data_IF_169982097893
#
_entry.id   IF_169982097893
#
_cell.length_a   1.000
_cell.length_b   1.000
_cell.length_c   1.000
_cell.angle_alpha   90.00
_cell.angle_beta   90.00
_cell.angle_gamma   90.00
#
_symmetry.space_group_name_H-M   'P 1'
#
loop_
_entity.id
_entity.type
_entity.pdbx_description
1 polymer ?
#
# COMPACT_ATOMS: atom_id res chain seq x y z
N UNK A 1 -30.85 9.89 -36.11
CA UNK A 1 -31.29 10.73 -35.10
C UNK A 1 -31.50 9.56 -33.57
N UNK A 2 -30.52 9.86 -32.71
CA UNK A 2 -30.67 8.73 -31.60
C UNK A 2 -32.13 9.59 -30.23
N UNK A 3 -33.07 8.76 -30.09
CA UNK A 3 -34.09 9.50 -28.87
C UNK A 3 -33.34 9.63 -27.90
N UNK A 4 -33.50 11.25 -27.33
CA UNK A 4 -33.10 11.24 -26.09
C UNK A 4 -32.70 10.49 -24.87
N UNK A 5 -34.15 9.26 -24.95
CA UNK A 5 -33.95 8.45 -24.26
C UNK A 5 -32.87 7.33 -24.34
N UNK A 6 -32.72 7.40 -25.50
CA UNK A 6 -31.48 6.10 -25.75
C UNK A 6 -30.28 6.91 -25.66
N UNK A 7 -29.53 8.20 -25.63
CA UNK A 7 -29.13 8.89 -25.26
C UNK A 7 -29.10 9.05 -23.73
N UNK A 8 -29.99 9.42 -23.20
CA UNK A 8 -29.75 9.26 -21.08
C UNK A 8 -29.31 7.67 -20.95
N UNK A 9 -29.87 6.72 -21.57
CA UNK A 9 -29.77 5.39 -21.38
C UNK A 9 -28.21 4.84 -21.91
N UNK A 10 -27.89 5.56 -22.99
CA UNK A 10 -26.16 5.00 -23.49
C UNK A 10 -25.21 6.34 -22.58
N UNK A 11 -25.73 7.23 -22.00
CA UNK A 11 -25.12 7.83 -20.85
C UNK A 11 -24.44 7.08 -20.20
N UNK A 12 -25.92 6.79 -19.42
CA UNK A 12 -25.91 5.72 -17.95
C UNK A 12 -25.34 4.03 -18.03
N UNK A 13 -24.95 4.11 -19.00
CA UNK A 13 -24.18 2.68 -19.73
C UNK A 13 -23.09 2.99 -19.78
N UNK A 14 -22.48 4.18 -20.05
CA UNK A 14 -21.19 4.36 -20.61
C UNK A 14 -20.81 4.89 -18.97
N UNK A 15 -21.29 5.46 -17.94
CA UNK A 15 -21.12 5.86 -16.73
C UNK A 15 -20.37 4.66 -16.20
N UNK A 16 -21.89 3.47 -15.92
CA UNK A 16 -21.28 2.46 -15.51
C UNK A 16 -20.29 1.76 -15.73
N UNK A 17 -19.70 1.41 -17.16
CA UNK A 17 -18.75 0.95 -17.75
C UNK A 17 -17.53 1.78 -17.33
N UNK A 18 -17.30 3.02 -17.04
CA UNK A 18 -16.29 3.89 -16.63
C UNK A 18 -16.40 3.35 -14.74
N UNK A 19 -16.97 2.80 -14.25
CA UNK A 19 -16.90 2.71 -12.79
C UNK A 19 -16.20 1.67 -12.73
N UNK A 20 -16.99 0.83 -13.44
CA UNK A 20 -16.24 -0.90 -13.85
C UNK A 20 -15.11 -0.96 -13.84
N UNK A 21 -14.70 0.08 -14.98
CA UNK A 21 -13.50 0.01 -15.28
C UNK A 21 -12.39 0.60 -14.03
N UNK A 22 -13.09 1.59 -13.33
CA UNK A 22 -12.35 2.06 -12.06
C UNK A 22 -12.28 1.52 -11.23
N UNK A 23 -13.48 0.38 -10.96
CA UNK A 23 -13.30 -0.70 -9.43
C UNK A 23 -12.00 -1.46 -10.16
N UNK A 24 -11.66 -2.20 -11.05
CA UNK A 24 -10.96 -3.16 -11.49
C UNK A 24 -9.25 -2.10 -11.32
N UNK A 25 -9.39 -0.87 -11.71
CA UNK A 25 -8.06 -0.59 -11.30
C UNK A 25 -8.09 -0.36 -9.47
N UNK A 26 -8.69 -0.13 -9.08
CA UNK A 26 -8.57 -0.10 -7.25
C UNK A 26 -8.30 -1.14 -7.09
N UNK A 27 -8.93 -2.45 -7.23
CA UNK A 27 -8.65 -3.91 -7.39
C UNK A 27 -6.89 -4.13 -7.28
N UNK A 28 -6.57 -4.06 -8.81
CA UNK A 28 -5.55 -3.70 -8.84
C UNK A 28 -4.43 -3.03 -8.29
N UNK A 29 -4.81 -1.78 -7.74
CA UNK A 29 -4.00 -0.95 -6.53
C UNK A 29 -4.03 -1.85 -5.08
N UNK A 30 -5.34 -1.97 -4.47
CA UNK A 30 -5.19 -3.08 -3.89
C UNK A 30 -4.20 -4.16 -3.59
N UNK A 31 -4.04 -5.20 -4.84
CA UNK A 31 -3.09 -6.40 -4.71
C UNK A 31 -2.03 -5.86 -5.06
N UNK A 32 -1.64 -4.89 -5.66
CA UNK A 32 0.16 -3.96 -5.38
C UNK A 32 0.51 -3.80 -3.87
N UNK A 33 -0.50 -3.14 -3.30
CA UNK A 33 -0.62 -2.26 -1.92
C UNK A 33 -0.16 -3.54 -0.54
N UNK A 34 -1.35 -4.42 -0.78
CA UNK A 34 -1.18 -5.90 -0.25
C UNK A 34 0.24 -6.58 -0.39
N UNK A 35 0.56 -6.57 -1.92
CA UNK A 35 2.47 -7.32 -2.23
C UNK A 35 3.45 -6.25 -1.30
N UNK A 36 2.96 -5.11 -1.37
CA UNK A 36 4.30 -4.22 -1.30
C UNK A 36 4.24 -4.06 0.44
N UNK A 37 3.00 -4.42 1.21
CA UNK A 37 3.12 -4.43 2.53
C UNK A 37 3.58 -5.83 3.00
N UNK A 38 3.33 -6.80 2.33
CA UNK A 38 4.02 -8.10 2.78
C UNK A 38 5.23 -8.17 2.52
N UNK A 39 6.27 -7.86 0.84
CA UNK A 39 7.61 -7.68 0.88
C UNK A 39 8.14 -6.59 2.27
N UNK A 40 7.79 -5.37 2.14
CA UNK A 40 7.99 -4.32 3.29
C UNK A 40 8.38 -4.83 4.91
N UNK A 41 7.29 -5.85 4.88
CA UNK A 41 6.98 -6.62 5.98
C UNK A 41 7.89 -7.57 6.77
N UNK A 42 8.06 -8.91 5.23
CA UNK A 42 9.12 -9.54 5.49
C UNK A 42 10.03 -9.05 6.02
N UNK A 43 10.73 -7.51 5.48
CA UNK A 43 12.39 -7.08 5.17
C UNK A 43 12.50 -6.79 6.78
N UNK A 44 11.23 -5.93 7.15
CA UNK A 44 11.59 -5.64 8.58
C UNK A 44 11.50 -7.00 9.57
N UNK A 45 10.97 -7.89 8.98
CA UNK A 45 10.89 -9.20 10.07
C UNK A 45 12.33 -9.81 9.79
N UNK A 46 13.15 -9.98 9.03
CA UNK A 46 14.31 -10.13 9.03
C UNK A 46 15.10 -9.45 9.36
N UNK A 47 15.37 -8.22 9.15
CA UNK A 47 15.79 -6.79 9.95
C UNK A 47 15.59 -7.03 11.80
N UNK A 48 14.52 -7.34 12.39
CA UNK A 48 14.22 -7.58 13.53
C UNK A 48 15.10 -9.07 13.95
N UNK A 49 15.32 -9.90 12.91
CA UNK A 49 15.70 -11.43 13.72
C UNK A 49 17.36 -10.95 13.99
N UNK A 50 18.12 -10.36 12.60
CA UNK A 50 19.39 -9.88 12.31
C UNK A 50 19.71 -8.88 14.23
N UNK A 51 18.88 -8.53 14.47
CA UNK A 51 18.74 -7.21 15.09
C UNK A 51 18.81 -8.01 16.35
N UNK A 52 18.22 -9.23 16.77
CA UNK A 52 17.81 -10.33 18.10
C UNK A 52 19.68 -10.82 17.90
N UNK A 53 19.90 -11.07 17.13
CA UNK A 53 21.46 -11.84 17.01
C UNK A 53 22.70 -11.19 17.49
N UNK A 54 22.73 -9.88 16.67
CA UNK A 54 23.23 -8.94 17.08
C UNK A 54 23.17 -8.58 18.72
N UNK A 55 22.13 -8.27 19.56
CA UNK A 55 21.68 -7.78 20.62
C UNK A 55 22.52 -9.12 21.62
N UNK A 56 22.00 -10.18 21.14
CA UNK A 56 22.22 -11.78 21.89
C UNK A 56 23.82 -12.14 21.70
N UNK A 57 24.50 -11.65 20.41
CA UNK A 57 26.20 -11.60 20.74
C UNK A 57 26.89 -10.15 21.68
N UNK A 58 26.06 -9.42 21.79
CA UNK A 58 26.40 -8.00 22.44
C UNK A 58 25.89 -8.71 23.96
N UNK A 59 25.38 -9.43 24.33
CA UNK A 59 24.77 -9.58 25.45
C UNK A 59 26.11 -10.90 26.18
N UNK A 60 26.51 -11.88 24.84
CA UNK A 60 27.83 -12.73 25.67
C UNK A 60 28.84 -11.95 25.66
N UNK A 61 29.22 -11.16 24.72
CA UNK A 61 30.40 -10.31 25.21
C UNK A 61 30.45 -9.03 26.28
N UNK A 62 29.13 -8.50 26.35
CA UNK A 62 29.18 -8.21 28.13
C UNK A 62 28.77 -9.03 29.43
N UNK A 63 28.67 -10.17 29.41
CA UNK A 63 28.89 -11.57 30.07
C UNK A 63 30.14 -11.55 30.38
N UNK A 64 31.01 -11.80 29.31
CA UNK A 64 32.19 -11.90 29.45
C UNK A 64 33.23 -10.58 30.07
N UNK A 65 33.05 -9.88 29.81
CA UNK A 65 33.58 -8.35 30.59
C UNK A 65 32.90 -8.35 32.28
N UNK A 66 31.72 -8.58 32.67
CA UNK A 66 31.37 -8.53 33.49
C UNK A 66 31.79 -10.03 34.66
N UNK A 67 32.24 -10.83 33.66
CA UNK A 67 32.99 -12.13 35.01
C UNK A 67 34.39 -11.65 34.92
N UNK A 68 34.97 -11.05 33.95
CA UNK A 68 36.24 -10.33 33.92
C UNK A 68 36.60 -9.19 35.04
N UNK A 69 35.38 -8.25 35.21
CA UNK A 69 35.51 -7.14 36.36
C UNK A 69 35.51 -7.74 37.74
N UNK A 70 34.49 -8.80 37.91
CA UNK A 70 33.95 -9.57 39.02
C UNK A 70 35.44 -10.31 39.32
N UNK A 71 36.22 -10.76 38.72
CA UNK A 71 37.14 -11.82 38.73
C UNK A 71 38.38 -10.74 39.35
N UNK A 72 38.57 -9.77 38.21
CA UNK A 72 39.27 -7.91 38.78
C UNK A 72 39.24 -7.82 40.28
N UNK A 73 37.74 -7.64 40.76
CA UNK A 73 37.84 -7.11 41.99
C UNK A 73 38.01 -8.25 43.25
N UNK A 74 37.39 -9.46 42.67
CA UNK A 74 37.76 -10.29 43.81
C UNK A 74 38.77 -10.45 44.48
N UNK A 75 40.36 -9.97 43.14
CA UNK A 75 41.60 -9.93 43.25
C UNK A 75 42.27 -8.43 43.94
N UNK A 76 41.53 -7.66 44.06
CA UNK A 76 41.68 -6.38 44.08
C UNK A 76 42.65 -5.17 43.34
N UNK A 77 42.47 -6.04 41.99
CA UNK A 77 43.05 -5.32 41.01
C UNK A 77 41.40 -3.79 40.62
N UNK A 78 40.46 -3.90 40.68
CA UNK A 78 39.63 -3.21 40.56
C UNK A 78 38.54 -2.78 41.32
N UNK A 79 37.77 -1.38 41.23
CA UNK A 79 36.70 -0.76 41.91
C UNK A 79 35.49 -1.43 42.04
N UNK A 80 34.99 -1.59 43.32
CA UNK A 80 33.41 -1.99 42.82
C UNK A 80 32.56 -1.22 42.14
N UNK A 81 32.99 -0.26 42.00
CA UNK A 81 32.41 0.82 41.02
C UNK A 81 32.01 0.18 39.69
N UNK A 82 33.10 0.18 39.13
CA UNK A 82 33.58 -0.71 37.86
C UNK A 82 33.07 -1.92 37.56
N UNK A 83 33.01 -3.10 38.73
CA UNK A 83 32.38 -4.51 38.87
C UNK A 83 30.84 -3.89 38.59
N UNK A 84 30.27 -3.16 39.57
CA UNK A 84 28.33 -2.65 39.38
C UNK A 84 28.22 -2.02 38.02
N UNK A 85 29.16 -1.25 37.41
CA UNK A 85 28.85 -0.49 36.09
C UNK A 85 29.05 -1.82 35.49
N UNK A 86 30.25 -2.83 34.82
CA UNK A 86 29.29 -3.56 34.24
C UNK A 86 28.41 -4.33 34.17
N UNK A 87 27.85 -5.35 35.55
CA UNK A 87 26.78 -5.81 36.24
C UNK A 87 25.48 -4.82 35.18
N UNK A 88 25.50 -3.32 35.85
CA UNK A 88 24.27 -2.53 34.79
C UNK A 88 24.31 -2.59 33.36
N UNK A 89 25.24 -2.67 32.84
CA UNK A 89 25.66 -2.70 31.07
C UNK A 89 24.61 -4.07 31.15
N UNK A 90 25.21 -5.10 31.13
CA UNK A 90 24.47 -6.93 31.40
C UNK A 90 23.33 -6.69 31.52
N UNK A 91 22.53 -5.69 32.22
CA UNK A 91 21.32 -5.95 32.67
C UNK A 91 20.43 -5.13 31.54
N UNK A 92 21.03 -3.79 31.12
CA UNK A 92 20.39 -3.42 30.37
C UNK A 92 20.62 -3.74 29.06
N UNK A 93 21.79 -4.94 28.53
CA UNK A 93 21.42 -5.12 26.99
C UNK A 93 20.56 -6.03 27.10
N UNK A 94 20.42 -7.18 28.51
CA UNK A 94 19.43 -8.30 28.44
C UNK A 94 17.94 -8.03 28.44
N UNK A 95 17.93 -6.18 28.94
CA UNK A 95 16.19 -6.11 28.94
C UNK A 95 15.67 -5.71 27.91
N UNK A 96 16.91 -6.06 26.59
CA UNK A 96 16.40 -5.37 25.36
C UNK A 96 15.72 -6.55 24.71
N UNK A 97 16.24 -7.67 24.73
CA UNK A 97 15.83 -9.03 24.10
C UNK A 97 14.38 -8.96 24.11
N UNK A 98 13.40 -9.07 25.43
CA UNK A 98 11.97 -9.33 25.25
C UNK A 98 11.57 -8.33 24.42
N UNK A 99 11.89 -7.06 24.39
CA UNK A 99 11.17 -6.37 23.35
C UNK A 99 11.82 -6.51 22.15
N UNK A 100 12.63 -7.02 21.44
CA UNK A 100 13.06 -7.80 20.34
C UNK A 100 11.87 -8.75 19.93
N UNK A 101 12.09 -9.86 20.60
CA UNK A 101 10.78 -10.87 20.65
C UNK A 101 9.36 -10.33 20.81
N UNK A 102 9.28 -9.58 21.13
CA UNK A 102 7.82 -9.03 21.15
C UNK A 102 7.50 -8.62 19.70
N UNK A 103 8.11 -7.45 19.34
CA UNK A 103 8.28 -6.88 17.86
C UNK A 103 8.52 -7.84 16.76
N UNK A 104 9.46 -8.78 17.11
CA UNK A 104 9.14 -10.37 16.43
C UNK A 104 7.64 -10.36 16.13
N UNK A 105 7.34 -11.13 16.88
CA UNK A 105 5.77 -12.07 17.30
C UNK A 105 4.91 -10.71 16.56
N UNK A 106 5.13 -9.76 17.01
CA UNK A 106 3.83 -8.96 16.44
C UNK A 106 4.03 -8.47 14.70
N UNK A 107 5.06 -8.96 14.33
CA UNK A 107 5.46 -8.88 12.82
C UNK A 107 5.14 -9.98 11.96
N UNK A 108 4.94 -11.14 12.88
CA UNK A 108 4.82 -12.29 12.09
C UNK A 108 3.29 -12.59 12.20
N UNK A 109 2.47 -11.95 13.35
CA UNK A 109 1.25 -11.73 12.94
C UNK A 109 0.38 -11.07 12.39
N UNK A 110 0.80 -9.88 12.16
CA UNK A 110 0.83 -8.46 10.49
C UNK A 110 0.63 -9.43 9.32
N UNK A 111 2.18 -10.39 9.34
CA UNK A 111 2.21 -10.97 8.18
C UNK A 111 1.36 -12.18 7.49
N UNK A 112 0.78 -13.21 8.44
CA UNK A 112 -0.17 -14.00 8.85
C UNK A 112 -1.22 -13.20 8.43
N UNK A 113 -1.71 -12.17 9.17
CA UNK A 113 -3.17 -11.67 8.48
C UNK A 113 -2.80 -11.00 7.36
N UNK A 114 -2.05 -10.60 6.49
CA UNK A 114 -1.73 -10.19 4.91
C UNK A 114 -2.28 -11.73 4.12
N UNK A 115 -1.08 -12.55 4.39
CA UNK A 115 -1.33 -13.86 3.54
C UNK A 115 -2.82 -14.81 4.27
N UNK A 116 -3.33 -14.39 4.85
CA UNK A 116 -4.56 -14.52 5.36
C UNK A 116 -4.47 -16.38 6.47
N UNK A 117 -3.56 -16.45 7.48
CA UNK A 117 -3.48 -17.30 8.08
C UNK A 117 -3.58 -16.80 9.12
N UNK A 118 -3.81 -17.48 10.33
CA UNK A 118 -3.45 -18.03 11.96
C UNK A 118 -2.19 -17.70 12.17
N UNK A 119 -2.11 -16.68 13.04
CA UNK A 119 -0.92 -16.10 13.74
C UNK A 119 -0.33 -17.25 13.59
N UNK A 120 1.10 -17.16 13.12
CA UNK A 120 2.35 -18.44 13.40
C UNK A 120 3.50 -18.16 13.32
N UNK A 121 4.55 -18.30 13.38
CA UNK A 121 5.81 -18.67 13.08
C UNK A 121 5.88 -18.22 11.73
N UNK A 122 7.04 -17.09 10.99
CA UNK A 122 7.57 -17.66 9.54
C UNK A 122 8.53 -18.35 9.00
N UNK A 123 8.85 -18.91 8.65
CA UNK A 123 9.89 -19.76 8.02
C UNK A 123 10.94 -18.25 7.46
N UNK A 124 12.30 -18.11 7.60
CA UNK A 124 12.77 -17.43 7.29
C UNK A 124 14.01 -18.27 6.17
N UNK A 125 14.14 -17.78 4.89
CA UNK A 125 14.63 -18.68 3.91
C UNK A 125 16.40 -18.06 3.52
N UNK A 126 16.59 -16.79 4.16
CA UNK A 126 17.59 -15.51 3.60
C UNK A 126 18.53 -15.02 5.13
N UNK A 127 19.31 -15.14 5.21
CA UNK A 127 20.49 -14.05 5.72
C UNK A 127 20.47 -12.92 5.26
N UNK A 128 20.35 -12.00 6.30
CA UNK A 128 19.88 -10.25 6.44
C UNK A 128 20.82 -9.99 4.89
N UNK A 129 22.51 -10.27 4.93
CA UNK A 129 23.22 -9.65 4.28
C UNK A 129 23.06 -10.22 2.56
N UNK A 130 22.17 -11.20 2.44
CA UNK A 130 21.50 -11.72 1.02
C UNK A 130 20.72 -10.95 0.19
N UNK A 131 20.36 -10.21 1.11
CA UNK A 131 19.09 -9.29 0.72
C UNK A 131 19.48 -8.00 -0.89
N UNK A 132 19.84 -8.31 -1.89
CA UNK A 132 20.06 -7.36 -2.61
C UNK A 132 18.52 -6.63 -3.24
N UNK A 133 18.95 -5.40 -3.30
CA UNK A 133 18.22 -4.39 -4.12
C UNK A 133 18.26 -4.67 -5.40
N UNK A 134 17.47 -5.02 -6.18
CA UNK A 134 16.79 -4.85 -7.29
C UNK A 134 17.67 -3.26 -8.12
N UNK A 135 18.33 -3.13 -9.21
CA UNK A 135 18.62 -2.12 -10.07
C UNK A 135 17.51 -1.26 -10.64
N UNK A 136 17.28 -0.27 -10.57
CA UNK A 136 16.24 0.48 -10.59
C UNK A 136 16.39 1.08 -12.17
N UNK A 137 15.18 0.64 -12.89
CA UNK A 137 15.48 1.13 -14.54
C UNK A 137 15.36 2.87 -14.34
N UNK A 138 16.40 3.30 -15.10
CA UNK A 138 15.48 4.81 -15.47
C UNK A 138 14.96 5.06 -16.79
N UNK A 139 13.73 4.96 -15.56
CA UNK A 139 12.70 5.47 -16.71
C UNK A 139 12.26 6.70 -15.98
N UNK A 140 11.61 7.57 -17.31
CA UNK A 140 11.26 8.91 -16.63
C UNK A 140 10.17 8.87 -16.13
N UNK A 141 9.73 9.88 -15.12
CA UNK A 141 9.00 9.85 -13.89
C UNK A 141 6.97 10.13 -15.07
N UNK A 142 6.68 10.31 -16.25
CA UNK A 142 6.10 10.41 -16.89
C UNK A 142 5.79 9.10 -17.39
N UNK A 143 6.95 8.23 -17.39
CA UNK A 143 6.17 7.00 -18.07
C UNK A 143 5.66 5.88 -17.18
N UNK A 144 6.35 6.04 -15.68
CA UNK A 144 6.28 5.41 -14.63
C UNK A 144 4.41 6.24 -14.28
N UNK A 145 3.60 6.98 -14.37
CA UNK A 145 2.46 7.52 -14.37
C UNK A 145 0.98 6.92 -15.17
N UNK A 146 1.49 6.21 -15.99
CA UNK A 146 1.07 5.72 -17.20
C UNK A 146 0.69 4.48 -16.75
N UNK A 147 1.35 3.99 -15.69
CA UNK A 147 1.41 1.95 -14.77
C UNK A 147 0.61 1.77 -13.72
N UNK A 148 0.47 3.70 -13.61
CA UNK A 148 -0.33 3.52 -11.81
C UNK A 148 -1.83 3.03 -11.84
N UNK A 149 -2.11 2.25 -11.26
CA UNK A 149 -3.59 1.64 -11.26
C UNK A 149 -4.38 2.80 -10.37
N UNK A 150 -4.35 3.63 -9.71
CA UNK A 150 -4.88 4.60 -8.82
C UNK A 150 -4.80 5.96 -9.85
N UNK A 151 -3.98 6.60 -10.42
CA UNK A 151 -4.00 6.95 -11.65
C UNK A 151 -5.57 6.51 -12.80
N UNK A 152 -5.34 5.92 -13.23
CA UNK A 152 -5.97 4.91 -14.00
C UNK A 152 -7.26 5.02 -13.17
N UNK A 153 -7.58 4.44 -12.12
CA UNK A 153 -8.84 4.69 -11.34
C UNK A 153 -9.66 6.22 -11.15
N UNK A 154 -8.71 7.21 -11.13
CA UNK A 154 -9.07 8.65 -11.00
C UNK A 154 -9.75 8.76 -12.23
N UNK A 155 -8.68 8.65 -13.03
CA UNK A 155 -9.21 9.06 -14.16
C UNK A 155 -10.82 8.04 -15.07
N UNK A 156 -10.90 6.80 -14.82
CA UNK A 156 -12.31 6.44 -15.26
C UNK A 156 -13.34 6.68 -14.16
N UNK A 157 -12.93 7.21 -12.62
CA UNK A 157 -13.99 7.87 -11.83
C UNK A 157 -14.63 9.17 -12.67
N UNK A 158 -13.53 9.96 -13.66
CA UNK A 158 -13.84 11.81 -13.90
C UNK A 158 -14.78 11.00 -15.30
N UNK A 159 -14.07 10.20 -16.07
CA UNK A 159 -15.06 9.64 -16.97
C UNK A 159 -16.67 9.62 -17.12
N UNK A 160 -16.40 8.52 -15.65
CA UNK A 160 -18.08 8.41 -15.33
C UNK A 160 -19.20 9.48 -14.74
N UNK A 161 -17.78 10.78 -14.08
CA UNK A 161 -18.99 12.03 -13.91
C UNK A 161 -19.22 12.50 -15.12
N UNK A 162 -18.84 12.28 -16.05
CA UNK A 162 -18.52 12.71 -17.26
C UNK A 162 -19.52 12.83 -17.91
N UNK A 163 -19.58 11.33 -18.20
CA UNK A 163 -21.01 10.28 -18.29
C UNK A 163 -22.40 10.44 -17.83
N UNK A 164 -22.28 11.09 -16.61
CA UNK A 164 -23.73 11.11 -15.34
C UNK A 164 -23.88 12.82 -16.12
N UNK A 165 -22.48 13.78 -16.01
CA UNK A 165 -23.29 15.07 -16.53
C UNK A 165 -24.39 15.18 -18.09
N UNK A 166 -23.30 14.16 -18.89
CA UNK A 166 -23.67 13.77 -20.37
C UNK A 166 -25.20 13.24 -20.14
N UNK A 167 -25.94 12.48 -19.03
CA UNK A 167 -26.83 11.84 -18.83
C UNK A 167 -27.97 12.81 -17.95
N UNK A 168 -27.34 13.52 -17.48
CA UNK A 168 -28.44 14.29 -16.95
C UNK A 168 -28.80 15.82 -17.74
N UNK A 169 -27.92 16.25 -19.04
CA UNK A 169 -28.32 17.01 -19.85
C UNK A 169 -29.00 16.24 -20.57
N UNK A 170 -28.85 15.11 -21.18
CA UNK A 170 -30.12 14.75 -21.93
C UNK A 170 -31.30 14.65 -21.07
N UNK A 171 -31.76 14.88 -19.76
CA UNK A 171 -33.04 15.07 -19.26
C UNK A 171 -33.67 16.26 -19.52
N UNK A 172 -32.90 17.28 -19.86
CA UNK A 172 -33.49 18.31 -20.09
C UNK A 172 -34.05 18.57 -21.94
N UNK A 173 -34.20 17.17 -22.64
CA UNK A 173 -34.65 16.56 -23.90
C UNK A 173 -36.25 16.29 -23.77
N UNK A 174 -36.78 16.80 -24.42
CA UNK A 174 -38.06 16.10 -24.63
C UNK A 174 -37.64 14.94 -24.87
N UNK A 175 -38.35 13.60 -24.08
CA UNK A 175 -38.31 12.50 -23.68
C UNK A 175 -39.34 11.85 -25.14
N UNK A 176 -38.92 10.82 -26.30
CA UNK A 176 -39.84 9.89 -26.96
C UNK A 176 -39.90 8.71 -26.46
N UNK A 177 -41.16 8.51 -25.61
CA UNK A 177 -41.30 6.67 -24.95
C UNK A 177 -42.10 6.22 -26.42
N UNK A 178 -41.69 4.81 -27.50
CA UNK A 178 -42.19 4.45 -28.10
C UNK A 178 -42.72 2.82 -27.61
N UNK A 179 -44.33 2.37 -27.06
CA UNK A 179 -44.95 1.56 -26.25
C UNK A 179 -45.04 0.65 -27.85
N UNK A 180 -45.25 -0.70 -27.88
CA UNK A 180 -45.98 -1.56 -28.49
C UNK A 180 -46.17 -2.67 -27.64
N UNK A 181 -47.60 -2.92 -27.54
CA UNK A 181 -47.66 -4.08 -26.52
C UNK A 181 -48.77 -5.22 -27.85
N UNK A 182 -48.76 -6.36 -27.32
CA UNK A 182 -49.71 -7.62 -28.02
C UNK A 182 -50.40 -8.10 -26.71
N UNK A 183 -51.97 -8.37 -26.81
CA UNK A 183 -52.60 -9.32 -26.10
C UNK A 183 -52.99 -9.88 -27.30
N UNK A 184 -53.04 -11.41 -25.79
CA UNK A 184 -53.85 -11.92 -26.37
C UNK A 184 -55.45 -12.61 -25.34
N UNK A 185 -56.23 -12.28 -25.84
CA UNK A 185 -57.93 -12.05 -25.36
C UNK A 185 -58.78 -12.91 -25.67
N UNK A 186 -59.57 -13.68 -24.71
CA UNK A 186 -60.63 -14.91 -25.07
C UNK A 186 -61.55 -14.92 -24.08
N UNK A 187 -62.62 -15.06 -24.21
CA UNK A 187 -64.15 -14.95 -23.55
C UNK A 187 -64.06 -16.28 -22.68
N UNK A 188 -63.26 -17.94 -23.17
CA UNK A 188 -63.28 -18.56 -22.84
C UNK A 188 -61.70 -19.43 -22.63
N UNK A 189 -61.54 -19.85 -21.67
CA UNK A 189 -59.93 -20.17 -21.77
C UNK A 189 -59.36 -21.85 -22.39
N UNK A 190 -60.40 -22.10 -22.79
CA UNK A 190 -60.30 -23.28 -24.20
C UNK A 190 -59.99 -22.96 -25.68
N UNK A 191 -60.62 -21.48 -25.76
CA UNK A 191 -60.16 -21.07 -27.21
C UNK A 191 -59.27 -20.02 -26.86
N UNK A 192 -58.30 -20.12 -26.37
CA UNK A 192 -56.96 -19.14 -25.92
C UNK A 192 -56.00 -20.20 -26.72
N UNK A 193 -56.44 -21.39 -26.82
CA UNK A 193 -55.69 -22.50 -27.16
C UNK A 193 -56.01 -22.63 -28.77
N UNK A 194 -57.09 -22.88 -29.16
CA UNK A 194 -57.48 -23.31 -30.54
C UNK A 194 -57.54 -21.77 -31.40
N UNK A 195 -57.96 -20.35 -30.96
CA UNK A 195 -58.13 -19.40 -31.87
C UNK A 195 -57.82 -18.46 -31.21
N UNK A 196 -56.83 -17.79 -30.26
CA UNK A 196 -56.50 -16.41 -29.25
C UNK A 196 -57.23 -15.46 -30.38
N UNK A 197 -58.06 -14.36 -30.02
CA UNK A 197 -58.09 -13.09 -30.43
C UNK A 197 -56.56 -12.43 -30.00
N UNK A 198 -56.23 -11.97 -31.08
CA UNK A 198 -55.07 -11.05 -31.13
C UNK A 198 -54.94 -9.91 -31.21
N UNK A 199 -54.58 -9.31 -30.03
CA UNK A 199 -54.76 -7.52 -30.51
C UNK A 199 -53.45 -7.39 -30.48
N UNK A 200 -53.04 -6.09 -31.22
CA UNK A 200 -51.81 -5.38 -31.14
C UNK A 200 -51.62 -4.04 -31.18
N UNK A 201 -51.05 -3.23 -30.02
CA UNK A 201 -51.37 -1.44 -30.19
C UNK A 201 -50.02 -1.17 -30.31
N UNK A 202 -49.69 -0.02 -30.73
CA UNK A 202 -48.61 0.71 -30.82
C UNK A 202 -48.56 1.88 -30.50
N UNK A 203 -48.21 2.81 -29.78
CA UNK A 203 -48.17 4.38 -29.55
C UNK A 203 -46.83 4.59 -29.28
N UNK A 204 -47.05 6.20 -29.53
CA UNK A 204 -45.76 7.05 -29.21
C UNK A 204 -46.41 7.86 -28.12
N UNK A 205 -45.28 8.53 -27.27
CA UNK A 205 -45.87 9.81 -26.40
C UNK A 205 -44.83 10.59 -26.42
N UNK A 206 -45.07 11.73 -26.68
CA UNK A 206 -43.90 12.53 -26.26
C UNK A 206 -43.81 13.65 -25.06
N UNK A 207 -42.98 13.13 -24.01
CA UNK A 207 -43.19 14.59 -23.04
C UNK A 207 -42.10 15.53 -22.59
N UNK A 208 -42.53 16.22 -22.85
CA UNK A 208 -41.69 17.42 -22.55
C UNK A 208 -41.66 18.12 -21.57
N UNK A 209 -40.69 18.09 -20.51
CA UNK A 209 -40.46 18.73 -18.78
C UNK A 209 -40.89 20.12 -19.18
N UNK A 210 -42.08 20.75 -18.74
CA UNK A 210 -42.55 22.27 -18.94
C UNK A 210 -42.43 22.75 -17.22
N UNK A 211 -42.91 21.97 -16.22
CA UNK A 211 -42.93 22.80 -15.14
C UNK A 211 -41.94 21.85 -14.30
N UNK A 212 -40.99 20.61 -14.56
CA UNK A 212 -40.08 20.43 -13.74
C UNK A 212 -38.45 21.14 -13.95
N UNK A 213 -38.69 21.95 -15.28
CA UNK A 213 -37.58 22.48 -15.48
C UNK A 213 -36.45 23.28 -14.86
N UNK A 214 -37.00 24.03 -13.80
CA UNK A 214 -36.00 24.19 -12.91
C UNK A 214 -35.31 22.96 -12.02
N UNK A 215 -36.19 22.35 -11.28
CA UNK A 215 -35.41 20.73 -10.48
C UNK A 215 -33.86 20.15 -11.39
N UNK A 216 -34.74 19.42 -12.81
CA UNK A 216 -33.62 19.57 -13.74
C UNK A 216 -32.74 20.52 -13.79
N UNK A 217 -32.64 21.29 -14.14
CA UNK A 217 -31.26 22.14 -14.17
C UNK A 217 -30.91 22.12 -13.27
N UNK A 218 -31.44 21.96 -11.96
CA UNK A 218 -30.31 22.13 -10.85
C UNK A 218 -29.75 20.73 -10.52
N UNK A 219 -30.29 19.75 -11.07
CA UNK A 219 -29.85 18.37 -11.28
C UNK A 219 -28.30 18.31 -11.82
N UNK A 220 -28.42 18.95 -12.80
CA UNK A 220 -27.36 19.07 -14.10
C UNK A 220 -25.98 20.34 -13.03
N UNK A 221 -26.67 21.01 -12.45
CA UNK A 221 -25.16 21.75 -11.63
C UNK A 221 -24.61 20.98 -10.64
N UNK A 222 -25.92 20.42 -9.64
CA UNK A 222 -24.69 19.10 -9.34
C UNK A 222 -24.17 18.02 -10.23
N UNK A 223 -24.41 17.43 -10.87
CA UNK A 223 -23.78 16.94 -11.81
C UNK A 223 -21.91 17.32 -12.54
N UNK A 224 -22.49 18.64 -12.67
CA UNK A 224 -21.29 19.33 -12.95
C UNK A 224 -20.48 19.68 -11.96
N UNK A 225 -21.06 20.09 -10.48
CA UNK A 225 -20.32 20.20 -9.18
C UNK A 225 -19.28 18.61 -8.98
N UNK A 226 -20.14 17.31 -9.13
CA UNK A 226 -19.75 16.07 -9.19
C UNK A 226 -18.52 15.89 -10.26
N UNK A 227 -18.53 16.50 -11.03
CA UNK A 227 -17.60 16.16 -12.19
C UNK A 227 -16.17 17.20 -11.80
N UNK A 228 -16.72 18.03 -11.34
CA UNK A 228 -15.46 18.94 -10.96
C UNK A 228 -14.88 18.75 -9.83
N UNK A 229 -15.20 17.84 -8.57
CA UNK A 229 -15.08 17.14 -7.72
C UNK A 229 -14.12 16.49 -7.73
N UNK A 230 -14.43 15.63 -8.98
CA UNK A 230 -13.72 14.04 -9.61
C UNK A 230 -12.39 14.61 -10.64
N UNK A 231 -12.03 15.90 -11.39
CA UNK A 231 -11.34 16.30 -11.74
C UNK A 231 -10.27 17.13 -11.12
N UNK A 232 -10.69 17.47 -9.88
CA UNK A 232 -9.56 18.29 -8.75
C UNK A 232 -9.28 16.43 -7.98
N UNK A 233 -10.07 15.68 -7.87
CA UNK A 233 -9.71 14.23 -7.10
C UNK A 233 -8.38 13.87 -8.08
N UNK A 234 -8.47 13.65 -9.96
CA UNK A 234 -7.89 13.09 -10.32
C UNK A 234 -6.24 13.87 -10.33
N UNK A 235 -6.23 15.53 -10.79
CA UNK A 235 -5.27 16.22 -10.08
C UNK A 235 -4.02 16.18 -8.76
N UNK A 236 -5.21 16.01 -7.85
CA UNK A 236 -4.23 15.72 -6.49
C UNK A 236 -3.92 14.48 -6.60
N UNK A 237 -4.62 13.28 -7.32
CA UNK A 237 -4.00 11.80 -6.87
C UNK A 237 -2.93 12.09 -8.29
N UNK A 238 -2.58 12.48 -9.58
CA UNK A 238 -1.55 13.11 -10.23
C UNK A 238 -0.23 13.47 -9.36
N UNK A 239 -0.83 14.50 -8.61
CA UNK A 239 0.15 15.68 -8.33
C UNK A 239 1.08 14.84 -7.19
N UNK A 240 -0.18 13.59 -5.98
CA UNK A 240 0.59 13.06 -5.25
C UNK A 240 1.49 11.94 -5.72
N UNK A 241 0.99 11.30 -7.08
CA UNK A 241 1.83 10.40 -7.58
C UNK A 241 3.53 11.19 -8.11
N UNK A 242 3.56 12.22 -8.56
CA UNK A 242 4.94 13.23 -8.61
C UNK A 242 5.46 13.14 -7.60
N UNK A 243 4.60 13.27 -6.09
CA UNK A 243 5.28 13.63 -5.09
C UNK A 243 6.56 12.07 -4.45
N UNK A 244 5.23 11.44 -5.03
CA UNK A 244 6.00 10.15 -4.19
C UNK A 244 7.34 9.66 -5.08
N UNK A 245 7.26 9.63 -6.08
CA UNK A 245 8.27 9.05 -7.31
C UNK A 245 9.39 9.92 -6.89
N UNK A 246 9.31 11.16 -6.65
CA UNK A 246 10.61 11.69 -6.23
C UNK A 246 11.13 11.83 -4.85
N UNK A 247 10.25 11.88 -3.81
CA UNK A 247 10.57 11.19 -2.79
C UNK A 247 11.29 10.07 -2.69
N UNK A 248 10.93 9.06 -3.23
CA UNK A 248 11.27 7.87 -3.28
C UNK A 248 12.57 7.46 -4.11
N UNK A 249 12.76 8.39 -5.31
CA UNK A 249 14.21 8.58 -5.85
C UNK A 249 15.29 9.56 -4.91
N UNK A 250 14.58 10.55 -4.44
CA UNK A 250 15.51 10.88 -3.11
C UNK A 250 15.75 10.37 -1.84
N UNK A 251 15.01 9.29 -1.28
CA UNK A 251 15.33 8.68 -0.03
C UNK A 251 16.02 7.84 -0.31
N UNK A 252 15.94 6.50 -1.59
CA UNK A 252 17.17 5.48 -2.39
C UNK A 252 18.46 6.21 -2.33
N UNK A 253 18.39 7.53 -3.22
CA UNK A 253 20.33 7.98 -2.70
C UNK A 253 20.51 8.73 -1.43
N UNK A 254 19.84 9.34 -0.83
CA UNK A 254 20.02 9.92 0.48
C UNK A 254 20.75 8.79 1.46
N UNK A 255 20.03 6.88 1.38
CA UNK A 255 20.23 5.87 1.87
C UNK A 255 21.57 4.97 1.59
N UNK A 256 21.51 5.42 0.65
CA UNK A 256 22.89 4.83 -0.21
C UNK A 256 24.10 5.36 0.56
N UNK A 257 23.83 7.00 0.48
CA UNK A 257 24.94 7.67 0.92
C UNK A 257 24.94 7.49 2.51
N UNK A 258 24.18 7.32 3.39
CA UNK A 258 23.87 6.95 4.68
C UNK A 258 24.86 6.06 5.13
N UNK A 259 24.52 4.80 4.05
CA UNK A 259 24.86 3.32 4.59
C UNK A 259 26.51 2.81 4.14
N UNK A 260 27.10 4.08 3.10
CA UNK A 260 28.33 4.21 2.74
C UNK A 260 29.40 4.87 4.21
N UNK A 261 28.65 6.25 4.63
CA UNK A 261 29.25 6.72 5.84
C UNK A 261 29.28 5.48 6.72
N UNK A 262 28.28 4.71 7.35
CA UNK A 262 27.51 3.28 8.43
C UNK A 262 28.68 2.84 8.07
N UNK A 263 29.12 2.16 7.05
CA UNK A 263 30.23 1.46 6.76
C UNK A 263 31.59 1.48 6.76
N UNK A 264 32.06 3.07 6.33
CA UNK A 264 33.12 3.90 7.08
C UNK A 264 33.46 3.94 8.38
N UNK A 265 32.55 4.16 8.97
CA UNK A 265 32.12 4.18 10.40
C UNK A 265 32.85 2.78 10.72
N UNK A 266 31.96 1.69 10.78
CA UNK A 266 32.15 0.30 10.99
C UNK A 266 33.49 0.18 11.02
N UNK A 267 34.24 0.67 10.00
CA UNK A 267 35.66 0.23 9.97
C UNK A 267 36.74 1.08 10.63
N UNK A 268 36.14 2.23 10.77
CA UNK A 268 37.45 3.21 12.18
C UNK A 268 37.11 2.26 13.23
N UNK A 269 35.80 1.67 14.14
CA UNK A 269 35.91 0.99 15.22
C UNK A 269 36.64 -0.23 14.95
N UNK A 270 36.72 -1.10 14.09
CA UNK A 270 37.15 -2.28 13.63
C UNK A 270 38.76 -2.00 14.03
N UNK A 271 39.08 -0.86 13.04
CA UNK A 271 40.68 -1.20 13.17
C UNK A 271 41.35 -0.21 14.49
N UNK A 272 40.68 0.70 15.35
CA UNK A 272 40.93 1.26 16.53
C UNK A 272 40.77 -0.06 17.57
N UNK A 273 40.54 -0.89 17.50
CA UNK A 273 39.95 -2.63 18.29
C UNK A 273 41.26 -3.25 17.97
N UNK A 274 41.44 -3.24 16.67
CA UNK A 274 42.75 -3.83 16.66
C UNK A 274 44.26 -3.54 16.68
N UNK A 275 44.45 -2.18 16.53
CA UNK A 275 45.09 -1.64 16.91
C UNK A 275 45.38 -1.56 18.58
N UNK A 276 44.52 -1.17 19.47
CA UNK A 276 44.53 -1.69 21.24
C UNK A 276 45.16 -3.08 21.32
N UNK A 277 44.54 -3.49 20.47
CA UNK A 277 45.00 -5.21 21.20
C UNK A 277 46.72 -5.98 20.69
N UNK A 278 46.94 -5.13 19.71
CA UNK A 278 48.69 -5.25 19.40
C UNK A 278 49.58 -4.55 20.87
N UNK A 279 49.44 -3.81 21.15
CA UNK A 279 50.74 -2.90 22.88
C UNK A 279 50.27 -4.35 23.53
N UNK A 280 49.33 -4.91 24.00
CA UNK A 280 49.23 -5.64 25.01
C UNK A 280 50.10 -7.13 24.56
N UNK A 281 49.74 -7.26 23.55
CA UNK A 281 50.81 -8.69 22.92
C UNK A 281 52.27 -8.00 23.27
N UNK A 282 52.89 -7.16 22.74
CA UNK A 282 54.32 -7.05 22.85
C UNK A 282 54.52 -6.87 24.00
N UNK A 283 53.62 -6.08 25.27
CA UNK A 283 53.96 -6.48 26.91
C UNK A 283 54.19 -7.57 27.42
N UNK A 284 53.03 -8.70 27.07
CA UNK A 284 53.03 -9.65 27.58
C UNK A 284 54.79 -10.45 27.33
N UNK A 285 55.09 -10.19 25.60
CA UNK A 285 55.95 -10.62 25.07
C UNK A 285 57.38 -10.33 25.93
N UNK A 286 57.33 -8.97 26.27
CA UNK A 286 58.66 -8.16 26.85
C UNK A 286 58.94 -9.07 28.53
N UNK A 287 57.75 -8.91 29.21
CA UNK A 287 57.64 -9.67 30.38
C UNK A 287 57.84 -11.10 30.83
N UNK A 288 57.75 -12.14 29.11
CA UNK A 288 58.39 -13.37 28.98
C UNK A 288 59.83 -13.55 28.98
N UNK A 289 61.10 -12.56 29.09
CA UNK A 289 62.31 -12.59 28.56
C UNK A 289 63.14 -12.29 30.05
#
# INVERSE_FOLDING_TARGET
MRSTYGASRSNSIRAAEATLAAQRAAASAAELTVASSVASGYLSLCALDEQLRVTEATLETRQNSLNLAQRQFETGYTSRLEWMQAASEYQTAKAQIPQLQHQIAQQENALSILVGMNPRQIARSSQFDQLRAHALPALLPSQLLNRRPDIVQAQRLLLASDASLAAAQAQLLPSLNLTASGTLQSSQLHDLLDNPFRLWSIGGSVLAPLLNREALTAQVDVAMASRNQALYGYERVVRNAFAEVDNALDAITRSQQQLTELQAQERYVCRGVADCAQPLSEWLCVLSR
#
